data_IF_125457868476
#
_entry.id   IF_125457868476
#
_cell.length_a   1.000
_cell.length_b   1.000
_cell.length_c   1.000
_cell.angle_alpha   90.00
_cell.angle_beta   90.00
_cell.angle_gamma   90.00
#
_symmetry.space_group_name_H-M   'P 1'
#
loop_
_entity.id
_entity.type
_entity.pdbx_description
1 polymer ?
#
# COMPACT_ATOMS: atom_id res chain seq x y z
N UNK A 1 -16.84 -26.41 22.29
CA UNK A 1 -16.20 -26.64 20.77
C UNK A 1 -15.20 -25.84 20.41
N UNK A 2 -15.34 -24.38 20.25
CA UNK A 2 -14.26 -23.52 20.06
C UNK A 2 -13.51 -23.77 20.40
N UNK A 3 -13.11 -23.67 21.91
CA UNK A 3 -12.05 -24.00 22.18
C UNK A 3 -10.86 -25.12 22.44
N UNK A 4 -11.18 -26.02 21.35
CA UNK A 4 -11.12 -27.82 21.29
C UNK A 4 -10.18 -26.82 19.76
N UNK A 5 -10.83 -26.41 19.10
CA UNK A 5 -10.10 -25.82 17.48
C UNK A 5 -9.38 -25.07 17.40
N UNK A 6 -9.21 -24.02 18.54
CA UNK A 6 -7.87 -23.28 19.12
C UNK A 6 -6.69 -24.29 19.47
N UNK A 7 -7.14 -25.44 19.95
CA UNK A 7 -6.39 -26.05 20.47
C UNK A 7 -5.84 -27.09 19.66
N UNK A 8 -6.66 -27.57 19.09
CA UNK A 8 -6.06 -28.18 17.88
C UNK A 8 -5.12 -27.66 16.64
N UNK A 9 -5.55 -26.47 16.65
CA UNK A 9 -4.73 -25.12 15.83
C UNK A 9 -3.12 -25.00 16.08
N UNK A 10 -3.42 -25.20 17.59
CA UNK A 10 -1.69 -24.62 18.27
C UNK A 10 -0.94 -25.87 17.91
N UNK A 11 -1.23 -26.83 18.38
CA UNK A 11 -0.65 -28.37 18.43
C UNK A 11 -0.50 -28.32 16.84
N UNK A 12 -1.22 -28.32 15.90
CA UNK A 12 -0.55 -27.88 14.34
C UNK A 12 0.55 -27.69 13.89
N UNK A 13 0.96 -26.25 15.04
CA UNK A 13 2.03 -25.39 14.50
C UNK A 13 3.35 -25.90 15.80
N UNK A 14 3.27 -26.59 16.75
CA UNK A 14 3.78 -26.86 17.73
C UNK A 14 4.04 -26.01 18.84
N UNK A 15 2.75 -24.99 19.11
CA UNK A 15 2.65 -23.88 19.71
C UNK A 15 2.48 -24.57 21.18
N UNK A 16 2.68 -24.37 22.28
CA UNK A 16 2.90 -24.72 23.92
C UNK A 16 2.05 -23.39 24.45
N UNK A 17 0.59 -24.25 24.77
CA UNK A 17 -0.42 -23.05 25.56
C UNK A 17 -0.47 -23.18 26.55
N UNK A 18 0.66 -21.98 27.25
CA UNK A 18 1.06 -21.58 28.31
C UNK A 18 0.04 -20.80 29.63
N UNK A 19 -0.31 -21.20 30.65
CA UNK A 19 -0.90 -20.19 31.45
C UNK A 19 -1.03 -18.49 31.48
N UNK A 20 -2.44 -18.08 31.75
CA UNK A 20 -2.43 -16.48 31.67
C UNK A 20 -1.00 -16.07 32.32
N UNK A 21 -0.81 -16.29 33.73
CA UNK A 21 0.37 -15.49 34.57
C UNK A 21 1.40 -15.84 34.11
N UNK A 22 1.88 -16.12 33.16
CA UNK A 22 3.11 -16.38 32.92
C UNK A 22 3.54 -15.76 31.01
N UNK A 23 4.83 -15.19 31.05
CA UNK A 23 5.41 -14.61 30.10
C UNK A 23 5.65 -16.06 28.98
N UNK A 24 5.52 -15.36 27.64
CA UNK A 24 5.44 -16.43 26.63
C UNK A 24 6.92 -16.11 26.13
N UNK A 25 7.31 -17.40 25.83
CA UNK A 25 8.53 -17.59 24.68
C UNK A 25 8.12 -18.25 23.72
N UNK A 26 9.38 -18.07 22.72
CA UNK A 26 9.26 -18.70 21.35
C UNK A 26 8.04 -20.10 21.23
N UNK A 27 7.32 -20.15 20.33
CA UNK A 27 6.72 -21.44 20.72
C UNK A 27 5.56 -21.66 21.51
N UNK A 28 5.70 -20.86 22.18
CA UNK A 28 4.28 -20.51 23.31
C UNK A 28 3.34 -19.15 23.26
N UNK A 29 2.49 -19.36 23.42
CA UNK A 29 1.16 -18.55 23.07
C UNK A 29 0.22 -18.58 24.94
N UNK A 30 -0.07 -17.69 25.07
CA UNK A 30 -1.50 -17.80 26.20
C UNK A 30 -3.15 -17.20 25.43
N UNK A 31 -2.50 -16.42 24.39
CA UNK A 31 -3.42 -15.80 23.80
C UNK A 31 -4.85 -16.89 22.78
N UNK A 32 -5.14 -17.85 23.11
CA UNK A 32 -5.94 -18.94 22.47
C UNK A 32 -7.62 -18.12 22.27
N UNK A 33 -7.54 -17.24 23.32
CA UNK A 33 -8.69 -17.04 23.05
C UNK A 33 -9.32 -15.61 21.88
N UNK A 34 -7.83 -15.09 21.38
CA UNK A 34 -7.67 -14.51 20.28
C UNK A 34 -7.92 -15.20 19.15
N UNK A 35 -7.11 -16.75 19.32
CA UNK A 35 -7.12 -17.39 17.92
C UNK A 35 -8.50 -18.21 17.85
N UNK A 36 -9.11 -18.35 18.91
CA UNK A 36 -10.43 -18.37 18.59
C UNK A 36 -11.74 -17.95 18.10
N UNK A 37 -11.43 -15.94 18.82
CA UNK A 37 -11.90 -15.28 17.93
C UNK A 37 -11.98 -14.84 16.67
N UNK A 38 -10.73 -15.17 15.73
CA UNK A 38 -10.14 -15.19 14.65
C UNK A 38 -10.76 -16.04 13.92
N UNK A 39 -10.99 -17.57 14.62
CA UNK A 39 -11.83 -18.77 13.96
C UNK A 39 -13.23 -18.33 14.09
N UNK A 40 -13.60 -17.45 14.82
CA UNK A 40 -15.07 -17.13 14.58
C UNK A 40 -15.22 -16.03 13.47
N UNK A 41 -14.17 -14.87 13.33
CA UNK A 41 -14.65 -14.27 12.59
C UNK A 41 -14.77 -14.74 11.16
N UNK A 42 -13.43 -15.22 10.45
CA UNK A 42 -12.74 -14.80 9.41
C UNK A 42 -12.67 -17.03 9.28
N UNK A 43 -12.73 -17.93 9.72
CA UNK A 43 -12.95 -19.65 9.51
C UNK A 43 -11.37 -19.77 9.94
N UNK A 44 -11.29 -21.11 10.41
CA UNK A 44 -10.42 -21.57 10.94
C UNK A 44 -9.24 -21.64 9.29
N UNK A 45 -9.31 -21.46 8.34
CA UNK A 45 -8.24 -21.56 7.43
C UNK A 45 -7.62 -19.94 7.47
N UNK A 46 -8.47 -18.88 7.46
CA UNK A 46 -8.08 -17.80 8.08
C UNK A 46 -6.92 -17.79 8.88
N UNK A 47 -7.79 -18.54 10.25
CA UNK A 47 -6.67 -18.71 11.45
C UNK A 47 -5.21 -19.75 10.78
N UNK A 48 -5.49 -20.49 10.43
CA UNK A 48 -4.00 -21.24 9.48
C UNK A 48 -3.33 -20.19 9.45
N UNK A 49 -3.77 -19.18 8.03
CA UNK A 49 -2.81 -18.79 7.60
C UNK A 49 -2.15 -17.75 8.72
N UNK A 50 -2.97 -17.12 9.30
CA UNK A 50 -2.26 -16.03 10.92
C UNK A 50 -1.22 -17.13 11.29
N UNK A 51 -1.26 -18.38 11.69
CA UNK A 51 -0.11 -18.92 12.61
C UNK A 51 0.77 -19.31 11.35
N UNK A 52 1.04 -19.77 10.58
CA UNK A 52 2.04 -20.18 9.66
C UNK A 52 2.35 -19.22 9.14
N UNK A 53 2.40 -17.30 8.99
CA UNK A 53 3.22 -16.15 9.19
C UNK A 53 3.96 -16.25 10.36
N UNK A 54 2.98 -16.63 11.85
CA UNK A 54 3.31 -16.01 13.21
C UNK A 54 4.77 -17.51 13.79
N UNK A 55 4.58 -18.51 13.15
CA UNK A 55 4.81 -19.79 13.70
C UNK A 55 6.52 -20.53 12.48
N UNK A 56 5.76 -19.86 11.64
CA UNK A 56 7.38 -20.38 10.23
C UNK A 56 7.57 -19.98 9.78
N UNK A 57 6.98 -18.52 9.45
CA UNK A 57 7.69 -17.07 8.98
C UNK A 57 9.00 -16.99 9.16
N UNK A 58 9.97 -16.51 8.21
CA UNK A 58 11.23 -16.37 8.57
C UNK A 58 11.93 -15.14 9.09
N UNK A 59 12.47 -15.09 10.85
CA UNK A 59 12.50 -14.49 11.20
C UNK A 59 11.67 -14.02 12.37
N UNK A 60 10.21 -14.60 11.86
CA UNK A 60 9.26 -14.30 13.34
C UNK A 60 9.26 -15.32 14.05
N UNK A 61 10.90 -15.59 15.33
CA UNK A 61 11.03 -15.44 16.50
C UNK A 61 9.92 -14.55 17.15
N UNK A 62 9.16 -14.15 16.92
CA UNK A 62 8.14 -13.09 17.92
C UNK A 62 7.21 -13.93 18.69
N UNK A 63 6.80 -13.10 19.53
CA UNK A 63 5.96 -13.60 20.72
C UNK A 63 4.57 -13.82 19.72
N UNK A 64 3.84 -15.13 19.78
CA UNK A 64 2.60 -15.43 19.41
C UNK A 64 1.66 -14.69 20.56
N UNK A 65 1.26 -13.44 20.56
CA UNK A 65 0.10 -13.01 21.63
C UNK A 65 -0.77 -11.92 20.84
N UNK A 66 -1.77 -11.25 21.94
CA UNK A 66 -2.82 -11.40 21.41
C UNK A 66 -2.92 -10.06 20.61
N UNK A 67 -1.44 -9.21 20.20
CA UNK A 67 -1.46 -8.16 19.56
C UNK A 67 -1.17 -8.45 18.18
N UNK A 68 -0.01 -9.25 18.03
CA UNK A 68 0.57 -9.90 16.76
C UNK A 68 -0.96 -10.67 15.91
N UNK A 69 -1.21 -11.61 16.95
CA UNK A 69 -2.27 -12.37 15.90
C UNK A 69 -3.61 -11.47 15.67
N UNK A 70 -3.85 -10.48 16.29
CA UNK A 70 -4.78 -9.81 15.56
C UNK A 70 -4.36 -8.72 14.50
N UNK A 71 -3.57 -8.44 14.89
CA UNK A 71 -2.72 -7.23 13.67
C UNK A 71 -2.64 -8.08 12.33
N UNK A 72 -1.73 -9.13 12.46
CA UNK A 72 -1.45 -10.09 11.10
C UNK A 72 -2.67 -10.50 10.97
N UNK A 73 -3.96 -11.04 11.43
CA UNK A 73 -5.08 -11.37 11.12
C UNK A 73 -5.86 -10.18 10.24
N UNK A 74 -5.80 -9.22 10.92
CA UNK A 74 -6.15 -7.46 10.10
C UNK A 74 -5.58 -7.36 8.78
N UNK A 75 -4.34 -7.51 8.55
CA UNK A 75 -3.45 -7.47 6.98
C UNK A 75 -3.49 -8.32 6.54
N UNK A 76 -3.97 -9.42 6.88
CA UNK A 76 -3.89 -10.75 5.84
C UNK A 76 -5.25 -11.00 5.51
N UNK A 77 -6.76 -10.56 6.38
CA UNK A 77 -7.78 -10.20 5.92
C UNK A 77 -7.94 -8.48 4.67
N UNK A 78 -7.02 -7.81 4.61
CA UNK A 78 -6.88 -6.90 3.58
C UNK A 78 -6.07 -6.92 2.32
N UNK A 79 -5.41 -8.09 2.27
CA UNK A 79 -4.75 -8.66 1.58
C UNK A 79 -5.51 -9.49 0.90
N UNK A 80 -7.03 -9.86 1.16
CA UNK A 80 -7.64 -11.27 0.81
C UNK A 80 -7.35 -11.31 -0.74
N UNK A 81 -7.86 -10.66 -1.48
CA UNK A 81 -7.98 -10.07 -3.04
C UNK A 81 -6.17 -10.68 -3.51
N UNK A 82 -5.40 -9.90 -2.73
CA UNK A 82 -3.79 -10.14 -3.79
C UNK A 82 -3.58 -12.06 -2.82
N UNK A 83 -3.85 -12.50 -2.28
CA UNK A 83 -3.82 -13.53 -1.51
C UNK A 83 -4.37 -14.44 -2.26
N UNK A 84 -5.70 -14.82 -2.74
CA UNK A 84 -6.28 -15.31 -3.55
C UNK A 84 -5.68 -15.32 -4.97
N UNK A 85 -5.36 -14.66 -5.37
CA UNK A 85 -4.13 -14.41 -6.86
C UNK A 85 -3.13 -15.03 -6.71
N UNK A 86 -2.20 -14.57 -5.91
CA UNK A 86 -1.00 -15.43 -5.55
C UNK A 86 -0.90 -15.55 -4.08
N UNK A 87 -0.44 -16.37 -3.73
CA UNK A 87 -0.70 -17.21 -2.09
C UNK A 87 0.75 -16.71 -1.63
N UNK A 88 1.91 -17.40 -2.32
CA UNK A 88 3.35 -17.40 -2.36
C UNK A 88 3.80 -16.25 -2.09
N UNK A 89 3.47 -15.40 -2.82
CA UNK A 89 4.19 -14.19 -3.15
C UNK A 89 3.57 -13.54 -1.61
N UNK A 90 2.32 -13.24 -1.14
CA UNK A 90 1.99 -12.80 0.00
C UNK A 90 2.79 -13.48 1.17
N UNK A 91 2.82 -14.76 1.54
CA UNK A 91 3.81 -15.30 2.31
C UNK A 91 5.48 -14.46 2.20
N UNK A 92 6.10 -14.58 1.23
CA UNK A 92 7.07 -14.21 0.88
C UNK A 92 7.52 -12.51 1.56
N UNK A 93 6.18 -12.04 1.10
CA UNK A 93 6.58 -10.69 1.65
C UNK A 93 6.32 -10.30 3.19
N UNK A 94 5.58 -11.32 3.71
CA UNK A 94 5.40 -11.40 5.32
C UNK A 94 6.58 -12.21 5.37
N UNK A 95 7.64 -12.54 5.13
CA UNK A 95 8.49 -13.21 5.58
C UNK A 95 9.75 -12.27 5.94
N UNK A 96 9.88 -10.76 4.85
CA UNK A 96 10.75 -10.17 5.05
C UNK A 96 10.17 -9.01 6.08
N UNK A 97 9.00 -9.10 6.92
CA UNK A 97 8.68 -7.92 7.85
C UNK A 97 9.89 -8.42 9.31
N UNK A 98 10.26 -7.22 9.48
CA UNK A 98 10.65 -7.22 10.91
C UNK A 98 9.46 -7.18 11.86
N UNK A 99 9.01 -8.05 12.10
CA UNK A 99 7.75 -8.20 13.24
C UNK A 99 8.13 -7.70 14.74
N UNK A 100 9.33 -8.72 15.39
CA UNK A 100 9.62 -8.07 16.67
C UNK A 100 9.97 -6.86 16.79
N UNK A 101 10.81 -5.80 16.19
CA UNK A 101 10.80 -4.41 16.22
C UNK A 101 9.57 -3.40 16.29
N UNK A 102 8.38 -4.01 15.20
CA UNK A 102 7.21 -3.71 15.12
C UNK A 102 6.10 -3.55 16.23
N UNK A 103 6.16 -5.26 16.91
CA UNK A 103 5.49 -5.26 18.17
C UNK A 103 6.00 -4.48 19.66
N UNK A 104 7.46 -4.34 19.62
CA UNK A 104 8.26 -3.45 20.40
C UNK A 104 8.02 -1.87 20.20
N UNK A 105 7.63 -1.16 18.86
CA UNK A 105 7.48 0.22 18.66
C UNK A 105 6.15 0.21 18.79
N UNK A 106 5.03 -0.73 18.70
CA UNK A 106 3.13 -0.83 18.90
C UNK A 106 3.48 -0.79 20.17
N UNK A 107 4.39 -1.80 21.35
CA UNK A 107 4.04 -1.59 22.54
C UNK A 107 4.23 -0.61 23.43
N UNK A 108 5.15 0.49 22.97
CA UNK A 108 5.25 2.21 23.44
C UNK A 108 3.99 3.35 23.30
N UNK A 109 3.06 2.89 22.58
CA UNK A 109 1.52 2.94 22.26
C UNK A 109 0.80 2.71 22.91
N UNK A 110 1.14 1.78 24.09
CA UNK A 110 0.14 1.66 25.09
C UNK A 110 -0.37 2.47 25.79
N UNK A 111 -1.43 1.84 26.17
CA UNK A 111 -2.80 3.07 26.83
C UNK A 111 -2.92 4.32 26.19
N UNK A 112 -2.58 4.47 24.81
CA UNK A 112 -3.20 5.61 24.42
C UNK A 112 -3.82 5.28 22.68
N UNK A 113 -3.36 4.13 22.41
CA UNK A 113 -4.11 3.45 21.55
C UNK A 113 -4.20 1.59 21.06
N UNK A 114 -5.23 1.50 20.53
CA UNK A 114 -5.20 -0.39 20.35
C UNK A 114 -4.01 -1.07 19.31
N UNK A 115 -3.00 -1.22 20.31
CA UNK A 115 -1.74 -1.94 20.04
C UNK A 115 -1.76 -2.72 18.63
N UNK A 116 -2.97 -3.59 18.84
CA UNK A 116 -2.72 -4.18 17.78
C UNK A 116 -3.33 -3.44 16.34
N UNK A 117 -4.02 -2.55 16.39
CA UNK A 117 -4.53 -1.80 15.21
C UNK A 117 -3.41 -0.31 14.72
N UNK A 118 -2.26 -0.09 15.86
CA UNK A 118 -1.11 0.59 15.43
C UNK A 118 -0.05 -0.41 14.86
N UNK A 119 -0.38 -1.67 15.09
CA UNK A 119 1.14 -2.40 14.62
C UNK A 119 0.53 -2.95 13.03
N UNK A 120 -1.03 -2.99 13.34
CA UNK A 120 -1.86 -3.14 11.71
C UNK A 120 -1.08 -2.82 10.67
N UNK A 121 -1.05 -0.79 10.99
CA UNK A 121 -1.04 0.04 10.70
C UNK A 121 0.37 0.01 9.62
N UNK A 122 1.32 -0.35 10.69
CA UNK A 122 2.70 0.05 10.50
C UNK A 122 3.20 -1.12 9.34
N UNK A 123 2.70 -2.83 9.94
CA UNK A 123 2.95 -3.52 8.93
C UNK A 123 1.93 -2.94 7.61
N UNK A 124 0.95 -3.13 7.33
CA UNK A 124 0.61 -2.69 6.32
C UNK A 124 1.44 -1.91 5.36
N UNK A 125 1.65 -0.45 5.75
CA UNK A 125 2.52 0.45 5.11
C UNK A 125 3.98 -0.43 4.69
N UNK A 126 4.88 -1.11 5.67
CA UNK A 126 5.76 -1.71 5.45
C UNK A 126 5.56 -2.68 4.01
N UNK A 127 4.93 -3.61 3.92
CA UNK A 127 4.36 -4.82 3.08
C UNK A 127 3.65 -3.65 1.57
N UNK A 128 3.38 -2.49 2.05
CA UNK A 128 3.00 -1.81 0.86
C UNK A 128 4.15 -1.13 0.18
N UNK A 129 5.32 -1.13 0.92
CA UNK A 129 6.35 -0.06 0.48
C UNK A 129 7.25 -1.43 -0.44
N UNK A 130 7.00 -2.73 0.40
CA UNK A 130 7.93 -3.49 -0.09
C UNK A 130 7.79 -4.26 -2.01
N UNK A 131 6.24 -4.39 -1.58
CA UNK A 131 5.53 -4.53 -3.24
C UNK A 131 5.16 -3.66 -3.83
N UNK A 132 5.42 -2.51 -3.60
CA UNK A 132 5.55 -0.93 -4.14
C UNK A 132 3.52 -0.51 -4.62
N UNK A 133 2.97 -1.72 -4.74
CA UNK A 133 1.68 -1.51 -4.96
C UNK A 133 0.57 -2.00 -3.71
N UNK A 134 -0.53 -1.37 -4.13
CA UNK A 134 -1.65 -1.50 -2.78
C UNK A 134 -2.20 -2.97 -2.49
N UNK A 135 -1.83 -3.41 -1.26
CA UNK A 135 -2.01 -4.19 -0.71
C UNK A 135 -3.92 -5.00 -0.94
N UNK A 136 -4.70 -3.91 -1.22
CA UNK A 136 -6.35 -4.22 -1.31
C UNK A 136 -6.54 -3.70 -2.16
N UNK A 137 -7.78 -4.21 -2.79
CA UNK A 137 -8.90 -3.55 -4.20
C UNK A 137 -9.27 -2.29 -3.82
N UNK A 138 -9.19 -2.15 -2.41
CA UNK A 138 -9.96 -1.11 -1.90
C UNK A 138 -9.15 0.24 -1.68
N UNK A 139 -8.40 0.60 -3.39
CA UNK A 139 -7.96 1.68 -3.29
C UNK A 139 -8.28 3.28 -2.70
N UNK A 140 -7.38 4.11 -2.65
CA UNK A 140 -8.00 5.42 -1.92
C UNK A 140 -8.42 6.32 -3.52
N UNK A 141 -9.95 6.57 -3.49
CA UNK A 141 -9.93 7.48 -4.82
C UNK A 141 -9.30 8.33 -4.92
N UNK A 142 -9.23 8.78 -6.44
CA UNK A 142 -8.82 9.91 -6.97
C UNK A 142 -8.21 10.69 -6.39
N UNK A 143 -9.77 11.92 -5.81
CA UNK A 143 -9.65 12.91 -4.78
C UNK A 143 -9.01 12.85 -3.57
N UNK A 144 -8.60 11.52 -2.92
CA UNK A 144 -7.79 11.55 -1.79
C UNK A 144 -6.53 11.82 -1.82
N UNK A 145 -6.13 10.74 -3.13
CA UNK A 145 -4.94 10.52 -3.83
C UNK A 145 -4.20 11.76 -4.02
N UNK A 146 -5.33 12.71 -4.82
CA UNK A 146 -4.89 14.50 -5.27
C UNK A 146 -4.88 15.02 -3.89
N UNK A 147 -5.36 15.21 -3.25
CA UNK A 147 -5.23 16.04 -2.05
C UNK A 147 -4.24 15.50 -1.29
N UNK A 148 -3.58 14.73 -1.27
CA UNK A 148 -2.24 13.95 -0.87
C UNK A 148 -0.98 14.66 -1.18
N UNK A 149 -1.42 14.38 -2.82
CA UNK A 149 -0.25 15.06 -3.44
C UNK A 149 0.09 16.97 -3.21
N UNK A 150 -1.07 17.08 -3.28
CA UNK A 150 -1.15 18.62 -3.09
C UNK A 150 -0.44 18.87 -1.67
N UNK A 151 -0.98 18.60 -0.60
CA UNK A 151 -0.66 18.38 0.66
C UNK A 151 1.27 18.25 1.11
N UNK A 152 1.65 17.55 0.04
CA UNK A 152 2.77 17.17 0.20
C UNK A 152 3.65 18.27 -0.62
N UNK A 153 3.15 18.75 -1.44
CA UNK A 153 3.29 20.09 -2.84
C UNK A 153 3.84 21.40 -1.64
N UNK A 154 2.28 21.46 -1.17
CA UNK A 154 2.82 22.63 -0.10
C UNK A 154 3.98 22.54 0.81
N UNK A 155 3.95 21.03 1.30
CA UNK A 155 5.29 21.14 2.66
C UNK A 155 6.68 21.09 1.55
N UNK A 156 6.56 21.38 -0.10
CA UNK A 156 7.94 21.59 -0.52
C UNK A 156 8.64 19.99 -0.82
N UNK A 157 7.78 18.74 -0.70
CA UNK A 157 8.18 17.37 -0.61
C UNK A 157 7.83 17.60 -2.36
N UNK A 158 8.50 16.62 -3.08
CA UNK A 158 8.37 16.52 -4.63
C UNK A 158 7.28 15.14 -4.30
N UNK A 159 6.17 15.37 -4.74
CA UNK A 159 4.94 14.01 -5.08
C UNK A 159 5.40 13.37 -6.35
N UNK A 160 5.16 12.41 -6.35
CA UNK A 160 5.79 10.95 -7.31
C UNK A 160 4.65 11.76 -8.58
N UNK A 161 3.55 12.70 -8.26
CA UNK A 161 2.98 13.59 -9.33
C UNK A 161 3.59 14.54 -10.09
N UNK A 162 4.05 15.48 -8.83
CA UNK A 162 5.21 16.59 -9.19
C UNK A 162 6.43 16.71 -10.35
N UNK A 163 6.88 14.97 -9.66
CA UNK A 163 7.77 14.82 -10.75
C UNK A 163 7.58 14.23 -12.22
N UNK A 164 6.02 14.10 -12.37
CA UNK A 164 5.47 13.89 -13.93
C UNK A 164 4.95 15.37 -14.27
N UNK A 165 4.70 15.95 -13.58
CA UNK A 165 4.14 17.21 -14.17
C UNK A 165 5.74 18.20 -14.61
N UNK A 166 5.07 18.47 -16.01
CA UNK A 166 6.33 19.42 -16.11
C UNK A 166 6.02 20.73 -16.30
N UNK A 167 7.01 21.20 -15.65
CA UNK A 167 6.82 22.96 -15.39
C UNK A 167 5.87 23.29 -16.18
N UNK A 168 5.38 24.69 -16.07
CA UNK A 168 4.44 25.32 -16.97
C UNK A 168 5.26 26.41 -18.25
N UNK A 169 6.83 26.13 -17.67
CA UNK A 169 7.84 26.73 -19.16
C UNK A 169 7.91 25.42 -20.03
N UNK A 170 7.99 24.28 -19.38
CA UNK A 170 8.38 23.19 -20.43
C UNK A 170 7.25 23.11 -21.55
N UNK A 171 6.34 22.80 -20.13
CA UNK A 171 5.07 23.04 -21.51
C UNK A 171 4.72 23.90 -22.34
N UNK A 172 4.88 25.02 -22.22
CA UNK A 172 5.21 26.47 -23.20
C UNK A 172 6.21 26.39 -24.17
N UNK A 173 7.41 25.82 -23.81
CA UNK A 173 8.19 25.29 -25.05
C UNK A 173 7.43 24.43 -25.92
N UNK A 174 6.87 22.86 -25.10
CA UNK A 174 6.17 22.11 -26.12
C UNK A 174 5.11 22.92 -27.27
N UNK A 175 4.73 23.33 -26.32
CA UNK A 175 3.19 24.31 -26.95
C UNK A 175 4.16 24.96 -28.00
N UNK A 176 4.80 25.90 -28.61
CA UNK A 176 5.59 25.99 -29.33
C UNK A 176 6.24 25.47 -30.62
N UNK A 177 6.86 24.87 -30.40
CA UNK A 177 6.98 23.43 -31.14
C UNK A 177 6.08 22.96 -31.48
N UNK A 178 4.74 22.30 -31.12
CA UNK A 178 3.90 22.42 -31.33
C UNK A 178 3.36 22.95 -32.52
N UNK A 179 3.16 23.83 -32.18
CA UNK A 179 2.57 25.07 -33.31
C UNK A 179 3.12 25.43 -34.33
N UNK A 180 4.62 25.28 -34.07
CA UNK A 180 5.80 25.50 -35.15
C UNK A 180 5.23 24.25 -36.02
N UNK A 181 5.28 23.05 -35.85
CA UNK A 181 5.21 21.96 -36.56
C UNK A 181 3.60 21.63 -37.00
N UNK A 182 2.63 22.16 -36.30
CA UNK A 182 1.58 22.26 -37.41
C UNK A 182 1.18 23.32 -38.50
N UNK A 183 2.43 24.53 -37.84
CA UNK A 183 2.11 25.62 -39.50
C UNK A 183 2.86 24.44 -40.40
N UNK A 184 3.72 24.32 -40.28
CA UNK A 184 4.61 23.63 -41.59
C UNK A 184 4.04 22.38 -42.16
N UNK A 185 2.64 21.98 -41.43
CA UNK A 185 2.13 20.85 -42.08
C UNK A 185 0.98 20.95 -42.74
N UNK A 186 0.74 20.26 -44.05
CA UNK A 186 -0.32 20.36 -45.00
C UNK A 186 -1.70 20.19 -44.15
N UNK A 187 -3.03 20.97 -45.05
CA UNK A 187 -4.03 20.75 -44.14
C UNK A 187 -4.51 19.08 -44.35
N UNK A 188 -5.15 19.16 -43.08
CA UNK A 188 -5.08 17.29 -42.73
C UNK A 188 -4.46 16.72 -42.21
N UNK A 189 -3.19 16.90 -42.33
CA UNK A 189 -2.18 16.22 -42.03
C UNK A 189 -1.51 16.04 -40.45
N UNK A 190 -2.32 17.09 -39.44
CA UNK A 190 -1.87 17.68 -38.08
C UNK A 190 -2.27 16.32 -37.75
N UNK A 191 -3.96 15.98 -37.04
CA UNK A 191 -4.05 15.08 -36.71
C UNK A 191 -3.73 13.26 -37.03
N UNK A 192 -3.24 12.97 -37.59
CA UNK A 192 -2.32 11.87 -38.40
C UNK A 192 -1.13 12.30 -37.50
N UNK A 193 -0.73 13.35 -37.87
CA UNK A 193 0.95 13.29 -37.20
C UNK A 193 0.95 13.32 -35.48
N UNK A 194 -0.05 13.98 -35.00
CA UNK A 194 -0.21 13.93 -33.35
C UNK A 194 -0.36 12.49 -32.50
N UNK A 195 -1.10 11.37 -33.27
CA UNK A 195 -1.39 10.37 -33.27
C UNK A 195 -0.14 9.53 -33.37
N UNK A 196 0.82 9.56 -34.32
CA UNK A 196 1.84 8.93 -35.02
C UNK A 196 2.75 9.19 -34.82
N UNK A 197 3.10 10.83 -34.43
CA UNK A 197 4.93 11.04 -34.17
C UNK A 197 5.20 12.06 -33.19
N UNK A 198 3.58 12.51 -32.14
CA UNK A 198 4.04 13.54 -31.60
C UNK A 198 4.60 12.59 -29.77
N UNK A 199 4.47 11.31 -29.87
CA UNK A 199 4.41 10.82 -28.10
C UNK A 199 3.76 11.33 -27.56
N UNK A 200 2.24 12.30 -27.43
CA UNK A 200 1.98 12.75 -26.68
C UNK A 200 0.31 12.55 -26.44
N UNK A 201 0.00 12.31 -26.16
CA UNK A 201 -1.76 12.31 -26.05
C UNK A 201 -2.80 13.84 -26.57
N UNK A 202 -4.03 13.37 -27.47
CA UNK A 202 -4.55 14.68 -28.05
C UNK A 202 -4.54 15.57 -27.36
N UNK A 203 -5.11 15.32 -25.67
CA UNK A 203 -5.71 15.91 -24.69
C UNK A 203 -4.37 16.88 -24.42
N UNK A 204 -3.09 16.52 -24.19
CA UNK A 204 -1.77 17.15 -23.80
C UNK A 204 -1.31 18.19 -24.88
N UNK A 205 -1.69 17.57 -26.05
CA UNK A 205 -0.84 18.42 -27.24
C UNK A 205 -2.45 19.47 -27.33
N UNK A 206 -2.84 19.70 -27.06
CA UNK A 206 -4.05 20.97 -27.05
C UNK A 206 -4.07 21.68 -26.12
N UNK A 207 -3.75 21.03 -24.55
CA UNK A 207 -3.33 21.91 -23.73
C UNK A 207 -2.21 23.26 -23.55
N UNK A 208 -0.84 21.97 -23.93
CA UNK A 208 0.44 22.90 -24.18
C UNK A 208 0.08 24.24 -25.38
N UNK A 209 -0.55 23.27 -26.32
CA UNK A 209 -1.04 24.98 -27.37
C UNK A 209 -1.56 25.97 -27.09
N UNK A 210 -2.20 25.30 -26.35
CA UNK A 210 -3.43 26.43 -25.86
C UNK A 210 -2.61 27.55 -24.48
N UNK A 211 -1.93 26.67 -24.13
CA UNK A 211 -1.10 27.42 -22.79
C UNK A 211 -0.01 28.38 -23.43
N UNK A 212 0.96 27.75 -24.73
CA UNK A 212 1.74 28.52 -25.48
C UNK A 212 0.75 30.15 -26.11
N UNK A 213 -0.07 29.52 -26.70
CA UNK A 213 -1.10 30.96 -27.43
C UNK A 213 -1.31 31.72 -26.59
N UNK A 214 -1.80 31.83 -25.03
CA UNK A 214 -1.93 32.67 -24.28
C UNK A 214 -1.01 32.92 -23.40
N UNK A 215 0.20 32.61 -23.19
CA UNK A 215 1.39 33.31 -22.90
C UNK A 215 1.91 34.49 -24.39
N UNK A 216 2.19 33.85 -25.82
CA UNK A 216 2.25 35.19 -26.87
C UNK A 216 1.14 36.12 -26.63
N UNK A 217 -0.19 35.61 -26.20
CA UNK A 217 -0.87 36.77 -26.23
C UNK A 217 -0.95 37.52 -25.11
N UNK A 218 -0.28 37.83 -24.40
CA UNK A 218 0.27 38.16 -23.14
C UNK A 218 1.78 38.90 -23.31
N UNK A 219 2.27 38.77 -23.72
CA UNK A 219 3.57 39.69 -24.57
C UNK A 219 3.07 40.42 -25.25
N UNK A 220 2.31 40.13 -26.48
CA UNK A 220 1.79 41.53 -26.90
C UNK A 220 1.17 42.52 -26.35
N UNK A 221 0.28 42.31 -25.55
CA UNK A 221 -0.72 43.40 -24.37
C UNK A 221 0.09 44.15 -23.41
N UNK A 222 1.42 44.06 -23.29
CA UNK A 222 2.16 44.54 -21.94
C UNK A 222 3.22 45.57 -22.55
#
# INVERSE_FOLDING_TARGET
>A
MIHLRSQSLCAEFEIEIIPANRYPAPGQTRAVATISRIIEKRGIEHARLVMCVLAEGKGNQALIDEVSLSAISDVLYACSDVLEDNPSAVLELFDQLPLGPYTMIASEMSGFVKQSSALAGMLYLHLRKLRGEPLTCKMATWAKTSRAAISEEEKGRKSRRSSRHRKIEEKIAIGRKLLEVKASLPWGHWGPWVRDKSGLSSSMVIHCMRIAKWEEMRHEQG
#
